data_IF_160386284657
#
_entry.id   IF_160386284657
#
_cell.length_a   1.000
_cell.length_b   1.000
_cell.length_c   1.000
_cell.angle_alpha   90.00
_cell.angle_beta   90.00
_cell.angle_gamma   90.00
#
_symmetry.space_group_name_H-M   'P 1'
#
loop_
_entity.id
_entity.type
_entity.pdbx_description
1 polymer ?
#
# COMPACT_ATOMS: atom_id res chain seq x y z
N UNK A 1 92.69 17.54 -16.12
CA UNK A 1 91.67 18.14 -16.33
C UNK A 1 90.36 17.16 -15.77
N UNK A 2 89.92 17.24 -14.96
CA UNK A 2 88.75 16.37 -14.61
C UNK A 2 87.06 16.30 -14.31
N UNK A 3 86.78 16.02 -15.43
CA UNK A 3 84.72 16.42 -14.78
C UNK A 3 84.42 15.52 -14.57
N UNK A 4 83.63 14.89 -13.46
CA UNK A 4 82.88 13.59 -12.95
C UNK A 4 81.75 14.70 -13.25
N UNK A 5 81.13 13.75 -13.59
CA UNK A 5 79.36 13.46 -14.33
C UNK A 5 78.75 12.98 -13.07
N UNK A 6 78.16 13.36 -11.76
CA UNK A 6 77.23 12.32 -11.02
C UNK A 6 76.00 11.92 -11.46
N UNK A 7 75.81 11.00 -12.05
CA UNK A 7 74.08 10.72 -12.51
C UNK A 7 73.67 10.64 -10.76
N UNK A 8 72.52 10.95 -10.62
CA UNK A 8 71.32 11.08 -9.90
C UNK A 8 70.12 10.14 -10.26
N UNK A 9 69.83 9.06 -9.63
CA UNK A 9 69.10 8.16 -9.88
C UNK A 9 67.93 8.83 -9.14
N UNK A 10 66.67 8.82 -9.99
CA UNK A 10 65.81 9.22 -9.02
C UNK A 10 64.65 8.37 -9.20
N UNK A 11 64.25 7.84 -7.68
CA UNK A 11 64.05 6.28 -7.41
C UNK A 11 62.50 7.02 -7.38
N UNK A 12 61.56 7.28 -8.24
CA UNK A 12 60.04 7.17 -7.78
C UNK A 12 59.23 6.15 -7.49
N UNK A 13 59.15 6.28 -5.75
CA UNK A 13 58.13 5.47 -4.63
C UNK A 13 56.75 5.81 -5.22
N UNK A 14 56.31 4.67 -6.28
CA UNK A 14 54.36 4.64 -6.24
C UNK A 14 54.00 4.49 -4.76
N UNK A 15 53.56 5.22 -4.13
CA UNK A 15 52.61 5.31 -2.96
C UNK A 15 51.11 5.44 -3.66
N UNK A 16 50.76 3.69 -3.75
CA UNK A 16 48.98 3.02 -3.80
C UNK A 16 48.85 3.32 -2.99
N UNK A 17 47.52 4.58 -2.44
CA UNK A 17 47.01 5.00 -1.47
C UNK A 17 45.81 3.90 -1.67
N UNK A 18 45.44 3.24 -1.61
CA UNK A 18 43.98 2.26 -1.62
C UNK A 18 43.11 3.19 -0.56
N UNK A 19 42.54 3.87 -1.03
CA UNK A 19 41.71 5.34 -0.02
C UNK A 19 40.26 3.52 -0.45
N UNK A 20 40.40 2.92 -0.04
CA UNK A 20 39.27 1.67 0.03
C UNK A 20 37.95 2.54 1.54
N UNK A 21 37.53 4.02 0.96
CA UNK A 21 36.58 4.26 1.87
C UNK A 21 35.04 3.59 1.81
N UNK A 22 34.88 1.91 2.84
CA UNK A 22 33.57 1.81 3.05
C UNK A 22 32.97 2.57 3.19
N UNK A 23 32.21 3.58 2.49
CA UNK A 23 31.19 4.31 3.00
C UNK A 23 29.57 3.57 3.20
N UNK A 24 29.86 3.01 4.74
CA UNK A 24 28.64 2.73 5.86
C UNK A 24 27.96 4.12 5.66
N UNK A 25 26.55 3.38 5.01
CA UNK A 25 25.43 4.52 4.62
C UNK A 25 25.28 4.32 6.73
N UNK A 26 24.90 5.30 7.33
CA UNK A 26 24.18 5.27 8.89
C UNK A 26 22.89 4.75 8.70
N UNK A 27 22.51 3.42 9.23
CA UNK A 27 21.16 3.18 9.36
C UNK A 27 19.90 4.31 9.44
N UNK A 28 20.77 5.36 9.95
CA UNK A 28 19.29 6.02 10.01
C UNK A 28 18.86 6.94 8.74
N UNK A 29 19.90 7.21 7.31
CA UNK A 29 19.41 7.27 6.61
C UNK A 29 19.36 6.65 5.31
N UNK A 30 19.71 5.34 5.54
CA UNK A 30 18.53 4.17 5.09
C UNK A 30 17.23 3.99 5.67
N UNK A 31 16.77 3.57 6.69
CA UNK A 31 15.47 4.26 7.66
C UNK A 31 14.61 5.75 6.85
N UNK A 32 15.15 6.54 6.86
CA UNK A 32 14.64 7.62 6.11
C UNK A 32 14.50 7.61 4.47
N UNK A 33 14.89 6.95 3.81
CA UNK A 33 14.89 6.39 2.57
C UNK A 33 13.91 5.69 2.24
N UNK A 34 13.91 4.90 3.55
CA UNK A 34 12.70 3.93 3.11
C UNK A 34 11.21 4.24 3.34
N UNK A 35 11.30 4.77 4.66
CA UNK A 35 10.02 5.71 5.35
C UNK A 35 9.72 6.61 4.12
N UNK A 36 10.46 7.55 3.54
CA UNK A 36 10.41 8.27 1.98
C UNK A 36 9.67 7.37 1.10
N UNK A 37 10.08 6.00 0.46
CA UNK A 37 9.54 5.56 -0.08
C UNK A 37 8.12 5.02 0.37
N UNK A 38 8.45 4.20 1.09
CA UNK A 38 6.70 3.99 1.72
C UNK A 38 5.59 5.34 1.82
N UNK A 39 5.69 6.03 2.44
CA UNK A 39 5.08 7.16 1.99
C UNK A 39 4.43 8.00 1.07
N UNK A 40 5.62 7.57 0.11
CA UNK A 40 5.37 7.98 -1.54
C UNK A 40 4.47 6.58 -2.73
N UNK A 41 4.99 5.27 -1.80
CA UNK A 41 4.18 4.64 -2.31
C UNK A 41 2.84 4.52 -2.15
N UNK A 42 2.09 4.31 -0.71
CA UNK A 42 1.27 4.76 -0.26
C UNK A 42 0.32 6.01 -0.59
N UNK A 43 0.98 7.25 -1.21
CA UNK A 43 0.13 8.16 -0.96
C UNK A 43 -0.31 7.67 -2.77
N UNK A 44 0.47 7.50 -3.75
CA UNK A 44 0.07 7.36 -5.12
C UNK A 44 -0.87 5.94 -5.19
N UNK A 45 -0.90 4.79 -3.92
CA UNK A 45 -1.89 3.84 -4.17
C UNK A 45 -2.93 4.69 -3.88
N UNK A 46 -3.15 5.52 -2.61
CA UNK A 46 -4.39 5.83 -2.16
C UNK A 46 -4.82 6.70 -3.48
N UNK A 47 -4.00 7.74 -3.75
CA UNK A 47 -4.58 8.29 -4.81
C UNK A 47 -5.40 8.14 -5.91
N UNK A 48 -5.05 6.31 -6.49
CA UNK A 48 -5.23 6.03 -7.46
C UNK A 48 -6.58 5.14 -6.73
N UNK A 49 -6.89 4.69 -5.86
CA UNK A 49 -7.90 3.89 -5.43
C UNK A 49 -9.22 4.96 -4.87
N UNK A 50 -8.87 6.25 -4.30
CA UNK A 50 -9.71 7.29 -3.72
C UNK A 50 -10.57 7.47 -5.58
N UNK A 51 -10.06 7.34 -6.50
CA UNK A 51 -10.88 8.33 -7.66
C UNK A 51 -12.09 6.73 -7.54
N UNK A 52 -13.22 7.89 -7.60
CA UNK A 52 -14.25 6.90 -7.62
C UNK A 52 -15.07 5.99 -8.59
N UNK A 53 -14.90 4.78 -8.05
CA UNK A 53 -15.12 3.42 -8.56
C UNK A 53 -14.00 2.68 -9.18
N UNK A 54 -13.01 3.35 -8.82
CA UNK A 54 -11.21 2.62 -9.02
C UNK A 54 -11.45 1.27 -8.29
N UNK A 55 -11.66 0.95 -7.21
CA UNK A 55 -12.05 -0.40 -6.16
C UNK A 55 -13.41 -1.29 -7.46
N UNK A 56 -14.13 -0.91 -7.53
CA UNK A 56 -15.18 -1.49 -8.49
C UNK A 56 -14.60 -1.91 -10.06
N UNK A 57 -13.94 -0.98 -10.38
CA UNK A 57 -13.36 -0.97 -12.13
C UNK A 57 -12.25 -2.44 -12.10
N UNK A 58 -11.02 -2.45 -10.66
CA UNK A 58 -9.91 -3.03 -10.82
C UNK A 58 -10.62 -4.54 -10.08
N UNK A 59 -10.22 -5.30 -11.22
CA UNK A 59 -11.00 -6.90 -10.67
C UNK A 59 -9.89 -7.56 -9.44
N UNK A 60 -8.90 -6.75 -9.67
CA UNK A 60 -7.64 -7.13 -8.64
C UNK A 60 -7.84 -6.77 -7.11
N UNK A 61 -8.53 -5.60 -7.04
CA UNK A 61 -8.95 -4.95 -5.86
C UNK A 61 -10.55 -5.09 -5.36
N UNK A 62 -11.06 -5.55 -6.31
CA UNK A 62 -12.74 -5.22 -6.32
C UNK A 62 -13.40 -5.92 -5.24
N UNK A 63 -14.13 -5.34 -4.44
CA UNK A 63 -14.31 -5.95 -3.13
C UNK A 63 -15.62 -6.51 -3.50
N UNK A 64 -15.90 -8.01 -3.19
CA UNK A 64 -16.93 -8.79 -3.16
C UNK A 64 -17.32 -8.94 -2.18
N UNK A 65 -19.00 -9.46 -2.16
CA UNK A 65 -19.64 -10.13 -1.19
C UNK A 65 -18.79 -10.86 -0.22
N UNK A 66 -19.29 -11.07 0.93
CA UNK A 66 -18.56 -12.57 2.03
C UNK A 66 -19.38 -13.82 1.24
N UNK A 67 -18.58 -14.46 1.09
CA UNK A 67 -18.94 -15.69 0.63
C UNK A 67 -20.65 -16.41 0.82
N UNK A 68 -20.91 -16.29 1.70
CA UNK A 68 -22.62 -16.93 2.59
C UNK A 68 -23.21 -15.91 1.56
N UNK A 69 -23.23 -14.28 1.33
CA UNK A 69 -24.05 -13.76 0.61
C UNK A 69 -23.56 -13.82 -0.55
N UNK A 70 -23.09 -14.18 -1.12
CA UNK A 70 -22.42 -14.26 -2.70
C UNK A 70 -23.38 -15.31 -3.18
N UNK A 71 -23.60 -16.59 -2.82
CA UNK A 71 -24.00 -17.70 -2.43
C UNK A 71 -25.33 -17.42 -2.77
N UNK A 72 -25.91 -16.24 -1.91
CA UNK A 72 -27.22 -15.95 -1.49
C UNK A 72 -28.10 -15.67 -2.53
N UNK A 73 -27.73 -15.06 -3.74
CA UNK A 73 -28.03 -14.26 -5.26
C UNK A 73 -29.08 -14.90 -5.35
N UNK A 74 -29.00 -16.29 -5.85
CA UNK A 74 -30.28 -16.66 -6.14
C UNK A 74 -31.57 -16.56 -5.05
N UNK A 75 -31.59 -16.43 -4.28
CA UNK A 75 -32.62 -16.10 -2.98
C UNK A 75 -32.52 -15.05 -3.05
N UNK A 76 -31.99 -14.28 -3.30
CA UNK A 76 -32.49 -12.95 -3.43
C UNK A 76 -33.52 -12.25 -4.18
N UNK A 77 -32.97 -13.33 -5.60
CA UNK A 77 -33.86 -13.20 -6.97
C UNK A 77 -35.28 -13.73 -6.78
N UNK A 78 -35.37 -14.85 -6.29
CA UNK A 78 -36.46 -15.66 -5.24
C UNK A 78 -37.64 -14.34 -4.71
N UNK A 79 -36.86 -13.54 -4.14
CA UNK A 79 -37.30 -12.50 -3.14
C UNK A 79 -37.64 -11.43 -3.98
N UNK A 80 -37.51 -11.26 -5.37
CA UNK A 80 -37.62 -10.14 -5.90
C UNK A 80 -36.89 -9.00 -5.93
N UNK A 81 -35.53 -9.60 -5.17
CA UNK A 81 -34.39 -8.57 -4.78
C UNK A 81 -33.29 -8.69 -5.75
N UNK A 82 -33.34 -8.68 -6.97
CA UNK A 82 -32.55 -9.27 -7.73
C UNK A 82 -31.74 -8.63 -7.86
N UNK A 83 -31.08 -6.95 -7.82
CA UNK A 83 -30.65 -5.83 -8.05
C UNK A 83 -29.69 -6.12 -6.63
N UNK A 84 -30.27 -6.14 -5.60
CA UNK A 84 -29.80 -5.46 -4.26
C UNK A 84 -28.59 -6.00 -3.51
N UNK A 85 -27.96 -7.21 -4.26
CA UNK A 85 -26.60 -7.57 -4.13
C UNK A 85 -25.83 -6.90 -5.42
N UNK A 86 -25.58 -6.20 -6.07
CA UNK A 86 -25.20 -5.95 -7.37
C UNK A 86 -24.96 -4.27 -6.78
N UNK A 87 -25.98 -4.34 -6.17
CA UNK A 87 -25.86 -2.74 -5.33
C UNK A 87 -25.24 -2.34 -4.26
N UNK A 88 -25.15 -3.45 -3.55
CA UNK A 88 -24.60 -3.42 -2.41
C UNK A 88 -23.05 -3.84 -2.34
N UNK A 89 -22.35 -3.91 -3.47
CA UNK A 89 -21.41 -4.53 -3.74
C UNK A 89 -21.12 -3.24 -4.50
N UNK A 90 -21.12 -2.96 -5.28
CA UNK A 90 -21.08 -1.34 -5.49
C UNK A 90 -20.45 -0.71 -4.80
N UNK A 91 -21.92 0.02 -3.31
CA UNK A 91 -21.71 0.52 -2.61
C UNK A 91 -20.02 0.07 -1.39
N UNK A 92 -20.32 -1.38 -1.36
CA UNK A 92 -19.25 -1.46 -0.75
C UNK A 92 -17.62 -1.12 -0.88
N UNK A 93 -17.47 -0.89 -2.43
CA UNK A 93 -16.16 -0.56 -3.69
C UNK A 93 -16.17 1.19 -3.25
N UNK A 94 -17.07 1.61 -3.10
CA UNK A 94 -17.21 2.85 -3.05
C UNK A 94 -16.82 3.83 -1.39
N UNK A 95 -17.53 2.64 -0.66
CA UNK A 95 -17.02 2.89 0.40
C UNK A 95 -15.45 2.59 0.81
N UNK A 96 -14.83 2.10 -0.01
CA UNK A 96 -13.53 1.34 0.23
C UNK A 96 -12.47 2.84 -0.71
N UNK A 97 -13.46 3.52 -1.63
CA UNK A 97 -12.66 4.72 -2.18
C UNK A 97 -12.82 5.82 -1.55
N UNK A 98 -14.07 6.16 -0.61
CA UNK A 98 -14.18 6.94 0.09
C UNK A 98 -12.97 6.95 1.41
N UNK A 99 -12.95 5.36 1.85
CA UNK A 99 -11.59 5.53 3.05
C UNK A 99 -10.63 5.53 2.77
N UNK A 100 -10.18 5.24 1.49
CA UNK A 100 -8.75 5.17 0.98
C UNK A 100 -8.67 6.91 1.00
N UNK A 101 -9.66 7.64 0.26
CA UNK A 101 -9.50 8.95 0.56
C UNK A 101 -8.66 9.91 1.72
N UNK A 102 -9.77 9.31 2.59
CA UNK A 102 -9.14 9.76 4.19
C UNK A 102 -7.87 9.26 5.17
N UNK A 103 -7.18 8.06 4.23
CA UNK A 103 -6.09 7.15 4.85
C UNK A 103 -5.18 7.90 4.94
N UNK A 104 -4.70 8.52 3.71
CA UNK A 104 -3.80 9.32 3.92
C UNK A 104 -2.38 9.53 4.83
N UNK A 105 -2.88 10.15 5.70
CA UNK A 105 -1.75 10.86 6.76
C UNK A 105 -1.83 9.57 8.12
N UNK A 106 -2.90 8.50 7.93
CA UNK A 106 -2.82 7.17 8.69
C UNK A 106 -1.63 6.82 8.59
N UNK A 107 -1.53 6.51 6.95
CA UNK A 107 -0.82 5.24 5.96
C UNK A 107 1.03 6.15 6.06
N UNK A 108 1.22 7.67 6.18
CA UNK A 108 2.46 8.39 6.41
C UNK A 108 2.99 8.25 7.61
N UNK A 109 1.83 8.65 8.41
CA UNK A 109 2.40 7.74 10.11
C UNK A 109 3.16 6.98 10.12
N UNK A 110 2.37 5.98 9.71
CA UNK A 110 2.02 4.46 9.62
C UNK A 110 3.93 4.15 9.47
N UNK A 111 4.02 4.69 8.29
CA UNK A 111 5.44 4.79 7.32
C UNK A 111 6.79 5.15 7.98
N UNK A 112 6.25 6.98 9.39
CA UNK A 112 7.36 7.47 9.58
C UNK A 112 7.81 6.41 10.86
N UNK A 113 6.43 5.92 11.41
CA UNK A 113 6.77 4.85 12.79
C UNK A 113 7.67 3.45 12.40
N UNK A 114 7.84 3.27 11.08
CA UNK A 114 8.66 2.36 10.71
C UNK A 114 10.18 2.00 11.13
N UNK A 115 10.52 0.63 11.83
CA UNK A 115 12.36 0.87 12.42
C UNK A 115 12.26 -0.58 11.06
N UNK A 116 13.62 -0.30 10.24
CA UNK A 116 14.64 -1.24 9.86
C UNK A 116 15.65 -2.14 10.57
N UNK A 117 14.87 -2.94 11.89
CA UNK A 117 15.90 -3.44 12.23
C UNK A 117 16.47 -4.69 11.63
N UNK A 118 15.86 -5.51 10.39
CA UNK A 118 15.50 -6.56 10.03
C UNK A 118 15.91 -6.13 8.84
N UNK A 119 16.68 -5.26 7.84
CA UNK A 119 17.18 -4.60 6.76
C UNK A 119 17.49 -5.39 5.55
N UNK A 120 18.10 -6.78 5.83
CA UNK A 120 18.22 -7.60 4.46
C UNK A 120 17.46 -8.11 3.61
N UNK A 121 16.51 -8.54 3.92
CA UNK A 121 15.45 -8.89 3.12
C UNK A 121 14.16 -8.33 2.66
N UNK A 122 14.54 -6.94 2.89
CA UNK A 122 13.70 -5.48 2.40
C UNK A 122 14.41 -5.45 1.13
N UNK A 123 15.57 -5.51 0.88
CA UNK A 123 16.42 -4.88 -0.43
C UNK A 123 16.05 -6.29 -1.62
N UNK A 124 16.28 -6.86 -1.10
CA UNK A 124 15.76 -8.90 -2.10
C UNK A 124 14.87 -8.53 -3.04
N UNK A 125 13.44 -8.16 -2.77
CA UNK A 125 12.35 -8.22 -3.45
C UNK A 125 11.86 -7.21 -3.97
N UNK A 126 11.08 -7.20 -5.18
CA UNK A 126 10.65 -5.76 -6.03
C UNK A 126 9.88 -4.90 -4.92
N UNK A 127 9.35 -5.47 -3.82
CA UNK A 127 8.30 -5.12 -3.07
C UNK A 127 8.52 -5.23 -1.49
N UNK A 128 9.53 -5.83 -1.15
CA UNK A 128 10.06 -6.13 -0.05
C UNK A 128 9.52 -5.31 1.47
N UNK A 129 9.57 -3.80 0.91
CA UNK A 129 9.53 -2.51 1.97
C UNK A 129 8.16 -2.19 2.29
N UNK A 130 6.93 -2.42 1.15
CA UNK A 130 5.90 -2.74 1.23
C UNK A 130 5.22 -4.03 2.25
N UNK A 131 5.67 -5.14 2.10
CA UNK A 131 5.80 -6.52 2.80
C UNK A 131 6.15 -6.32 4.14
N UNK A 132 7.12 -6.28 4.25
CA UNK A 132 7.74 -5.82 5.69
C UNK A 132 6.67 -4.47 6.69
N UNK A 133 6.21 -3.56 6.05
CA UNK A 133 5.18 -2.29 6.23
C UNK A 133 4.14 -2.76 6.31
N UNK A 134 3.20 -3.84 5.88
CA UNK A 134 2.24 -4.64 5.67
C UNK A 134 2.08 -5.46 7.09
N UNK A 135 3.46 -6.66 7.06
CA UNK A 135 3.82 -7.23 8.56
C UNK A 135 3.38 -6.68 9.91
N UNK A 136 4.56 -5.17 9.75
CA UNK A 136 4.37 -4.97 11.25
C UNK A 136 3.41 -3.70 11.53
N UNK A 137 2.32 -3.00 10.15
CA UNK A 137 1.57 -2.13 10.79
C UNK A 137 -0.02 -2.66 10.39
N UNK A 138 -0.09 -3.69 9.81
CA UNK A 138 -1.32 -3.98 9.50
C UNK A 138 -2.87 -3.80 10.48
N UNK A 139 -2.55 -4.09 11.64
CA UNK A 139 -3.50 -4.14 12.83
C UNK A 139 -3.36 -3.24 13.09
N UNK A 140 -2.73 -2.09 13.50
CA UNK A 140 -2.52 -1.18 13.63
C UNK A 140 -2.90 0.10 13.03
N UNK A 141 -3.15 -0.46 11.19
CA UNK A 141 -3.83 0.61 10.10
C UNK A 141 -5.20 -0.20 10.30
N UNK A 142 -5.62 -0.69 10.05
CA UNK A 142 -6.88 -2.20 10.52
C UNK A 142 -7.80 -1.21 11.54
N UNK A 143 -7.04 -1.08 12.89
CA UNK A 143 -8.29 -0.51 13.90
C UNK A 143 -8.18 1.35 13.12
N UNK A 144 -7.38 2.19 13.04
CA UNK A 144 -7.43 3.19 12.50
C UNK A 144 -8.36 3.65 11.08
N UNK A 145 -8.25 2.77 10.10
CA UNK A 145 -9.23 2.45 9.16
C UNK A 145 -10.56 2.39 8.93
N UNK A 146 -10.94 1.05 10.25
CA UNK A 146 -11.94 1.12 10.74
C UNK A 146 -13.03 2.06 10.63
N UNK A 147 -13.12 2.99 11.67
CA UNK A 147 -14.03 3.90 11.37
C UNK A 147 -14.26 5.15 10.41
N UNK A 148 -13.21 4.74 9.36
CA UNK A 148 -13.57 5.59 8.25
C UNK A 148 -14.27 4.64 6.84
N UNK A 149 -13.87 3.47 7.30
CA UNK A 149 -14.64 2.61 6.46
C UNK A 149 -16.20 2.56 7.06
N UNK A 150 -16.73 2.49 8.28
CA UNK A 150 -17.78 2.61 9.46
C UNK A 150 -18.93 3.65 8.81
N UNK A 151 -17.73 4.85 8.89
CA UNK A 151 -18.05 6.29 8.32
C UNK A 151 -19.09 6.36 7.16
N UNK A 152 -18.31 5.86 5.94
CA UNK A 152 -18.40 5.66 4.85
C UNK A 152 -19.53 4.78 4.21
N UNK A 153 -19.61 3.42 5.04
CA UNK A 153 -20.69 2.40 4.91
C UNK A 153 -22.42 3.43 5.41
N UNK A 154 -22.19 4.00 6.53
CA UNK A 154 -23.40 5.16 6.56
C UNK A 154 -23.66 6.23 5.16
N UNK A 155 -22.45 6.79 5.16
CA UNK A 155 -22.67 7.91 3.66
C UNK A 155 -23.29 6.91 2.80
N UNK A 156 -22.83 5.82 2.46
CA UNK A 156 -23.34 5.56 1.34
C UNK A 156 -24.49 4.95 1.09
N UNK A 157 -25.31 4.18 2.43
CA UNK A 157 -26.49 3.99 2.82
C UNK A 157 -26.01 2.44 2.50
N UNK A 158 -25.17 1.62 2.75
CA UNK A 158 -24.25 0.37 2.22
C UNK A 158 -25.31 -0.30 3.58
N UNK A 159 -24.92 0.29 4.85
CA UNK A 159 -25.59 -0.48 5.93
C UNK A 159 -27.24 -0.72 5.56
N UNK A 160 -28.24 0.38 5.49
CA UNK A 160 -29.59 0.46 4.91
C UNK A 160 -29.98 -0.85 3.51
N UNK A 161 -28.43 -1.45 2.79
CA UNK A 161 -28.54 -2.20 1.96
C UNK A 161 -28.78 -3.57 2.19
N UNK A 162 -27.61 -3.80 3.41
CA UNK A 162 -27.65 -4.75 4.01
C UNK A 162 -28.48 -5.19 5.12
N UNK A 163 -29.22 -4.37 5.72
CA UNK A 163 -30.35 -4.88 6.77
C UNK A 163 -31.17 -5.11 5.72
N UNK A 164 -31.95 -4.58 4.09
CA UNK A 164 -33.21 -4.68 3.44
C UNK A 164 -32.15 -6.40 3.12
N UNK A 165 -30.81 -6.72 2.80
CA UNK A 165 -31.26 -8.04 2.37
C UNK A 165 -31.24 -9.10 3.92
N UNK A 166 -31.11 -8.55 4.60
CA UNK A 166 -31.06 -9.26 6.14
C UNK A 166 -32.73 -9.26 6.61
N UNK A 167 -33.61 -8.84 5.96
CA UNK A 167 -34.98 -8.74 6.12
C UNK A 167 -35.46 -9.78 5.41
N UNK A 168 -34.73 -10.55 4.48
CA UNK A 168 -35.22 -11.26 3.67
C UNK A 168 -34.92 -12.64 4.82
N UNK A 169 -35.89 -13.28 5.34
CA UNK A 169 -36.41 -14.75 5.91
C UNK A 169 -35.34 -15.71 5.81
N UNK A 170 -35.34 -15.79 4.58
CA UNK A 170 -34.17 -17.14 4.25
C UNK A 170 -32.60 -16.69 4.45
N UNK A 171 -32.76 -15.71 4.26
CA UNK A 171 -30.82 -15.10 4.67
C UNK A 171 -30.45 -14.73 5.92
N UNK A 172 -31.93 -13.98 6.91
CA UNK A 172 -31.00 -14.06 8.29
C UNK A 172 -30.41 -15.00 9.15
N UNK A 173 -30.21 -16.41 8.85
CA UNK A 173 -29.84 -17.58 9.36
C UNK A 173 -27.95 -17.18 9.00
N UNK A 174 -27.36 -16.43 7.70
CA UNK A 174 -26.30 -16.12 7.50
C UNK A 174 -25.29 -15.56 8.26
N UNK A 175 -25.97 -15.13 9.53
CA UNK A 175 -24.87 -14.49 10.23
C UNK A 175 -24.42 -13.37 9.94
N UNK A 176 -24.83 -12.54 8.84
CA UNK A 176 -24.72 -11.14 8.77
C UNK A 176 -25.14 -10.16 9.19
N UNK A 177 -23.79 -9.47 10.01
CA UNK A 177 -24.02 -8.49 10.67
C UNK A 177 -23.12 -7.00 10.01
N UNK A 178 -23.63 -5.78 10.21
CA UNK A 178 -22.95 -4.50 10.10
C UNK A 178 -21.56 -4.49 10.62
N UNK A 179 -21.21 -5.11 11.95
CA UNK A 179 -19.90 -5.29 12.45
C UNK A 179 -19.04 -5.90 11.17
N UNK A 180 -19.43 -7.43 11.26
CA UNK A 180 -18.95 -8.33 10.44
C UNK A 180 -18.67 -7.55 8.98
N UNK A 181 -19.44 -7.02 8.14
CA UNK A 181 -19.15 -6.27 7.04
C UNK A 181 -18.43 -5.25 7.23
N UNK A 182 -18.41 -4.52 8.33
CA UNK A 182 -17.40 -3.12 8.05
C UNK A 182 -15.99 -3.77 8.16
N UNK A 183 -15.94 -5.09 9.04
CA UNK A 183 -14.43 -5.50 8.86
C UNK A 183 -13.90 -6.81 7.99
N UNK A 184 -15.12 -7.14 7.20
CA UNK A 184 -14.54 -7.86 5.80
C UNK A 184 -14.33 -6.78 4.81
N UNK A 185 -15.10 -5.24 4.95
CA UNK A 185 -14.54 -4.03 3.83
C UNK A 185 -13.12 -3.69 4.46
N UNK A 186 -12.99 -3.27 5.44
CA UNK A 186 -11.46 -2.78 6.02
C UNK A 186 -10.75 -3.85 5.54
N UNK A 187 -10.78 -5.27 5.82
CA UNK A 187 -9.50 -5.81 5.35
C UNK A 187 -9.44 -5.63 3.94
N UNK A 188 -10.32 -5.89 3.29
CA UNK A 188 -10.03 -5.76 1.73
C UNK A 188 -9.97 -4.22 1.59
N UNK A 189 -10.33 -3.32 2.08
CA UNK A 189 -9.34 -1.82 1.52
C UNK A 189 -7.92 -2.07 1.68
N UNK A 190 -7.54 -2.38 2.47
CA UNK A 190 -6.38 -2.69 3.13
C UNK A 190 -5.35 -3.87 1.92
N UNK A 191 -6.36 -4.71 1.89
CA UNK A 191 -5.42 -5.65 1.05
C UNK A 191 -5.12 -4.71 -0.17
N UNK A 192 -6.43 -4.39 -0.98
CA UNK A 192 -6.52 -3.42 -2.38
C UNK A 192 -5.49 -2.29 -2.45
N UNK A 193 -5.11 -1.51 -1.25
CA UNK A 193 -3.83 -0.23 -0.82
C UNK A 193 -2.92 -1.19 -0.82
N UNK A 194 -2.29 -2.04 -0.05
CA UNK A 194 -1.12 -3.06 0.11
C UNK A 194 -0.86 -3.45 -1.37
N UNK A 195 -1.64 -3.90 -2.25
CA UNK A 195 -1.17 -4.56 -3.98
C UNK A 195 -1.07 -3.19 -4.57
N UNK A 196 -1.51 -2.34 -4.22
CA UNK A 196 -1.31 -1.08 -5.15
C UNK A 196 0.17 -0.42 -4.52
N UNK A 197 0.65 -0.05 -3.21
CA UNK A 197 1.85 -0.19 -2.73
C UNK A 197 3.04 -0.58 -3.58
N UNK A 198 2.58 -2.00 -3.28
CA UNK A 198 3.85 -3.05 -3.81
C UNK A 198 3.84 -2.87 -5.86
N UNK A 199 2.72 -2.63 -5.96
CA UNK A 199 3.31 -2.22 -7.81
C UNK A 199 3.84 -0.66 -7.87
N UNK A 200 3.75 0.17 -7.00
CA UNK A 200 4.61 1.24 -6.92
C UNK A 200 5.72 1.02 -6.44
N UNK A 201 6.32 0.44 -5.26
CA UNK A 201 7.17 0.06 -4.92
C UNK A 201 8.23 -0.56 -6.17
N UNK A 202 7.44 -1.51 -6.95
CA UNK A 202 8.70 -2.40 -7.82
C UNK A 202 8.74 -1.25 -8.99
N UNK A 203 7.66 -0.34 -9.42
CA UNK A 203 7.94 0.80 -10.81
C UNK A 203 8.87 1.82 -9.91
N UNK A 204 9.37 2.27 -8.85
CA UNK A 204 10.36 2.68 -8.30
C UNK A 204 11.76 1.90 -8.52
N UNK A 205 11.78 0.80 -8.06
CA UNK A 205 12.72 0.19 -7.90
C UNK A 205 13.40 -0.56 -9.67
N UNK A 206 12.33 -0.89 -10.12
CA UNK A 206 13.17 -0.80 -11.35
C UNK A 206 13.41 0.23 -12.10
N UNK A 207 13.18 1.54 -12.31
CA UNK A 207 12.87 3.39 -13.16
C UNK A 207 13.67 4.17 -11.67
N UNK A 208 14.76 4.00 -10.82
CA UNK A 208 14.98 4.63 -9.74
C UNK A 208 15.53 6.09 -10.25
N UNK A 209 15.95 6.51 -11.57
CA UNK A 209 16.03 7.86 -11.98
C UNK A 209 14.74 8.57 -12.16
N UNK A 210 13.90 7.38 -12.83
CA UNK A 210 12.66 8.51 -13.32
C UNK A 210 11.77 8.86 -12.29
N UNK A 211 11.81 8.21 -10.94
CA UNK A 211 11.59 7.88 -9.74
C UNK A 211 11.74 9.46 -9.01
N UNK A 212 13.05 9.47 -9.36
CA UNK A 212 14.06 10.91 -8.54
C UNK A 212 13.29 12.19 -9.74
N UNK A 213 13.21 12.44 -11.04
CA UNK A 213 12.52 12.95 -11.61
C UNK A 213 11.74 13.64 -11.69
N UNK A 214 10.52 12.83 -11.08
CA UNK A 214 9.17 13.00 -10.55
C UNK A 214 9.49 13.56 -9.18
N UNK A 215 10.26 13.74 -8.30
CA UNK A 215 10.42 14.22 -7.23
C UNK A 215 10.86 15.66 -7.13
N UNK A 216 11.35 15.83 -8.48
CA UNK A 216 12.79 17.17 -8.41
C UNK A 216 11.57 18.29 -9.68
N UNK A 217 10.65 17.47 -9.57
CA UNK A 217 10.09 18.22 -11.08
C UNK A 217 10.72 18.82 -12.42
N UNK A 218 11.67 18.16 -12.80
CA UNK A 218 12.86 17.93 -13.87
C UNK A 218 11.27 17.79 -15.05
N UNK A 219 10.51 18.05 -15.57
CA UNK A 219 9.30 18.02 -16.62
C UNK A 219 10.61 18.05 -17.87
N UNK A 220 10.49 17.43 -19.04
CA UNK A 220 11.29 17.03 -20.17
C UNK A 220 10.03 18.02 -21.24
#
# INVERSE_FOLDING_TARGET
>A
MYKSTRSIALTAALLVVSLGAIVSTPAVAQNASISGLLASASDNALDKLAKPGAFFADKAVRISLPGPLEKASGLLRLAGKSGLGKDLTKSLNDVAGLAAKEAKPIFRDAAEGISLKDGVDIASESDGATQHFRKSSEDTLREKIRPLVEKAMSDTGAFDQLDEISSVKALSKLGISSDGMTDHVTGKTLDGIFKYMEAEESKVRKNPLKALGGVLGIKK
#
